data_IF_116826351086
#
_entry.id   IF_116826351086
#
_cell.length_a   1.000
_cell.length_b   1.000
_cell.length_c   1.000
_cell.angle_alpha   90.00
_cell.angle_beta   90.00
_cell.angle_gamma   90.00
#
_symmetry.space_group_name_H-M   'P 1'
#
loop_
_entity.id
_entity.type
_entity.pdbx_description
1 polymer ?
#
# COMPACT_ATOMS: atom_id res chain seq x y z
N UNK A 1 28.82 -6.94 12.37
CA UNK A 1 29.20 -7.78 11.16
C UNK A 1 27.96 -7.76 9.87
N UNK A 2 27.85 -7.77 9.11
CA UNK A 2 26.94 -7.88 8.27
C UNK A 2 26.54 -9.18 8.13
N UNK A 3 25.01 -9.06 8.29
CA UNK A 3 24.15 -10.80 8.04
C UNK A 3 24.29 -10.94 6.67
N UNK A 4 24.12 -12.45 6.18
CA UNK A 4 24.79 -13.30 5.18
C UNK A 4 23.41 -12.12 4.29
N UNK A 5 22.55 -12.36 4.52
CA UNK A 5 20.95 -11.24 3.90
C UNK A 5 21.64 -10.10 3.59
N UNK A 6 22.39 -9.53 4.32
CA UNK A 6 23.09 -7.71 3.89
C UNK A 6 23.38 -7.79 2.85
N UNK A 7 24.30 -9.17 3.41
CA UNK A 7 26.01 -9.60 1.92
C UNK A 7 24.93 -9.49 0.90
N UNK A 8 24.27 -10.78 0.50
CA UNK A 8 23.50 -10.86 -0.84
C UNK A 8 22.55 -9.61 -1.07
N UNK A 9 22.15 -9.37 -0.66
CA UNK A 9 21.45 -7.62 -1.17
C UNK A 9 22.46 -6.85 -1.25
N UNK A 10 23.31 -6.61 -0.94
CA UNK A 10 24.37 -5.39 -1.47
C UNK A 10 25.24 -6.14 -2.19
N UNK A 11 25.42 -6.66 -2.94
CA UNK A 11 25.92 -7.77 -3.88
C UNK A 11 24.81 -7.06 -5.15
N UNK A 12 23.60 -7.67 -4.65
CA UNK A 12 22.54 -7.58 -5.93
C UNK A 12 22.46 -5.92 -6.43
N UNK A 13 22.43 -4.83 -5.52
CA UNK A 13 22.49 -3.64 -5.53
C UNK A 13 24.11 -2.74 -6.03
N UNK A 14 24.63 -3.37 -6.53
CA UNK A 14 26.27 -2.90 -6.97
C UNK A 14 26.73 -1.56 -7.49
N UNK A 15 25.32 -1.64 -8.08
CA UNK A 15 25.34 0.00 -9.28
C UNK A 15 24.48 0.96 -8.40
N UNK A 16 24.13 0.71 -7.31
CA UNK A 16 22.76 1.49 -6.97
C UNK A 16 23.46 1.77 -5.49
N UNK A 17 24.26 2.82 -5.56
CA UNK A 17 24.82 3.45 -4.39
C UNK A 17 23.43 3.90 -2.70
N UNK A 18 22.39 4.27 -3.19
CA UNK A 18 21.52 4.88 -2.40
C UNK A 18 21.14 3.26 -1.62
N UNK A 19 20.69 2.58 -2.75
CA UNK A 19 19.84 1.37 -2.13
C UNK A 19 20.80 0.62 -1.02
N UNK A 20 22.24 0.71 -1.71
CA UNK A 20 23.18 0.17 -0.79
C UNK A 20 22.99 0.33 0.44
N UNK A 21 23.09 1.99 0.70
CA UNK A 21 22.92 3.35 2.18
C UNK A 21 22.16 2.38 2.59
N UNK A 22 20.95 2.41 2.29
CA UNK A 22 19.35 1.83 2.71
C UNK A 22 20.01 0.72 3.78
N UNK A 23 19.85 -0.51 2.49
CA UNK A 23 20.25 -1.63 2.91
C UNK A 23 21.36 -1.78 4.19
N UNK A 24 22.18 -0.86 4.72
CA UNK A 24 22.88 -0.95 5.83
C UNK A 24 22.28 -0.54 6.71
N UNK A 25 21.10 -0.13 6.95
CA UNK A 25 20.45 1.07 7.90
C UNK A 25 19.46 -0.31 8.54
N UNK A 26 19.17 -1.19 8.02
CA UNK A 26 18.23 -2.44 8.36
C UNK A 26 18.95 -3.12 9.22
N UNK A 27 17.93 -2.78 10.73
CA UNK A 27 19.01 -4.48 11.98
C UNK A 27 18.29 -5.85 11.48
N UNK A 28 18.95 -5.89 10.64
CA UNK A 28 18.90 -7.73 10.06
C UNK A 28 19.09 -8.52 11.26
N UNK A 29 19.71 -7.97 12.32
CA UNK A 29 19.67 -8.76 13.64
C UNK A 29 19.01 -9.62 14.11
N UNK A 30 19.18 -10.82 15.30
CA UNK A 30 18.50 -11.69 15.76
C UNK A 30 17.58 -11.32 16.85
N UNK A 31 16.71 -11.49 16.69
CA UNK A 31 15.34 -11.51 17.84
C UNK A 31 15.30 -13.10 18.84
N UNK A 32 15.74 -13.48 19.88
CA UNK A 32 15.93 -14.27 20.49
C UNK A 32 16.65 -15.66 19.98
N UNK A 33 16.86 -16.51 21.33
CA UNK A 33 17.40 -17.91 20.68
C UNK A 33 16.53 -18.80 19.86
N UNK A 34 16.87 -18.97 18.77
CA UNK A 34 16.02 -19.50 17.84
C UNK A 34 16.33 -20.67 17.04
N UNK A 35 15.60 -21.71 17.31
CA UNK A 35 16.36 -23.04 16.39
C UNK A 35 17.23 -22.91 14.99
N UNK A 36 17.98 -23.67 14.85
CA UNK A 36 18.69 -23.34 13.44
C UNK A 36 17.93 -23.10 12.66
N UNK A 37 17.00 -24.44 12.16
CA UNK A 37 16.05 -24.65 11.36
C UNK A 37 14.96 -23.59 11.38
N UNK A 38 14.58 -22.82 12.11
CA UNK A 38 13.52 -21.82 12.38
C UNK A 38 13.95 -20.36 11.83
N UNK A 39 15.82 -20.35 11.99
CA UNK A 39 16.81 -19.33 11.80
C UNK A 39 16.88 -19.24 10.25
N UNK A 40 16.70 -20.65 9.63
CA UNK A 40 16.77 -20.50 8.04
C UNK A 40 16.26 -20.26 7.74
N UNK A 41 14.47 -20.27 7.86
CA UNK A 41 13.75 -20.00 7.28
C UNK A 41 12.99 -18.64 7.46
N UNK A 42 13.07 -17.78 8.63
CA UNK A 42 12.80 -16.45 8.83
C UNK A 42 14.06 -15.78 8.00
N UNK A 43 15.54 -15.87 8.17
CA UNK A 43 16.46 -15.18 6.95
C UNK A 43 15.72 -15.61 5.78
N UNK A 44 15.24 -16.92 5.24
CA UNK A 44 14.69 -16.59 3.71
C UNK A 44 13.73 -15.76 3.77
N UNK A 45 12.44 -15.88 4.34
CA UNK A 45 11.16 -15.01 4.71
C UNK A 45 11.84 -13.71 4.51
N UNK A 46 12.27 -12.64 5.47
CA UNK A 46 12.86 -11.78 5.61
C UNK A 46 14.06 -10.91 4.26
N UNK A 47 14.88 -12.08 3.72
CA UNK A 47 15.61 -12.14 2.35
C UNK A 47 14.48 -11.73 1.51
N UNK A 48 13.73 -12.24 0.93
CA UNK A 48 12.57 -12.83 0.31
C UNK A 48 11.89 -10.92 0.31
N UNK A 49 11.28 -10.92 1.50
CA UNK A 49 10.37 -9.23 1.90
C UNK A 49 11.75 -8.28 1.47
N UNK A 50 12.46 -8.43 1.19
CA UNK A 50 13.67 -7.21 1.73
C UNK A 50 14.22 -6.77 0.12
N UNK A 51 14.33 -8.00 -0.54
CA UNK A 51 14.28 -7.78 -1.93
C UNK A 51 12.89 -7.48 -2.97
N UNK A 52 11.88 -7.74 -2.37
CA UNK A 52 10.44 -7.38 -2.94
C UNK A 52 10.32 -5.98 -2.67
N UNK A 53 11.22 -5.26 -1.56
CA UNK A 53 10.78 -3.89 -1.23
C UNK A 53 12.19 -2.92 -1.88
N UNK A 54 13.41 -4.03 -1.83
CA UNK A 54 14.40 -2.70 -2.61
C UNK A 54 14.34 -3.38 -3.97
N UNK A 55 14.05 -4.09 -4.87
CA UNK A 55 13.80 -4.18 -6.09
C UNK A 55 12.60 -2.85 -6.07
N UNK A 56 11.79 -2.71 -5.74
CA UNK A 56 10.82 -1.69 -5.84
C UNK A 56 10.96 -0.21 -5.74
N UNK A 57 11.90 -0.04 -4.97
CA UNK A 57 12.36 1.12 -4.36
C UNK A 57 13.21 1.33 -5.64
N UNK A 58 14.41 0.54 -6.71
CA UNK A 58 15.27 0.12 -7.40
C UNK A 58 14.63 0.58 -8.90
N UNK A 59 13.33 0.43 -8.63
CA UNK A 59 12.45 0.57 -9.95
C UNK A 59 12.36 2.31 -10.49
N UNK A 60 11.98 3.09 -11.74
CA UNK A 60 11.95 3.90 -12.07
C UNK A 60 13.09 4.84 -12.13
N UNK A 61 12.72 6.35 -12.62
CA UNK A 61 13.68 7.01 -12.73
C UNK A 61 14.17 8.54 -11.65
N UNK A 62 13.44 8.21 -10.78
CA UNK A 62 13.33 9.29 -9.25
C UNK A 62 14.53 8.43 -8.74
N UNK A 63 15.80 9.69 -8.97
CA UNK A 63 17.13 9.76 -8.11
C UNK A 63 16.47 10.17 -6.74
N UNK A 64 16.61 9.07 -5.78
CA UNK A 64 16.64 10.31 -4.34
C UNK A 64 18.13 11.16 -4.30
N UNK A 65 18.05 12.28 -3.90
CA UNK A 65 19.15 13.13 -3.72
C UNK A 65 19.64 12.39 -3.09
N UNK A 66 20.79 12.74 -2.96
CA UNK A 66 22.14 11.96 -1.39
C UNK A 66 21.94 12.79 -0.26
N UNK A 67 21.47 14.59 -0.52
CA UNK A 67 21.18 15.49 0.79
C UNK A 67 19.96 14.89 1.49
N UNK A 68 18.82 13.92 0.58
CA UNK A 68 17.50 13.61 1.34
C UNK A 68 17.67 12.75 1.73
N UNK A 69 18.65 11.78 1.84
CA UNK A 69 18.71 10.60 2.37
C UNK A 69 19.40 10.69 3.81
N UNK A 70 20.20 12.23 3.96
CA UNK A 70 20.65 12.23 5.00
C UNK A 70 19.75 13.34 6.27
N UNK A 71 18.44 13.73 6.19
CA UNK A 71 16.95 14.07 6.56
C UNK A 71 16.95 13.66 7.00
N UNK A 72 16.32 14.13 8.67
CA UNK A 72 15.60 13.01 9.66
C UNK A 72 14.60 12.88 9.33
N UNK A 73 13.39 13.54 8.41
CA UNK A 73 11.90 13.67 8.15
C UNK A 73 12.49 12.33 6.86
N UNK A 74 13.12 12.03 6.06
CA UNK A 74 13.34 10.92 5.29
C UNK A 74 13.51 9.25 5.96
N UNK A 75 14.66 9.59 6.84
CA UNK A 75 15.32 8.58 7.63
C UNK A 75 13.92 7.80 8.63
N UNK A 76 13.09 8.60 9.10
CA UNK A 76 12.37 8.24 9.57
C UNK A 76 10.85 7.91 8.74
N UNK A 77 11.01 8.21 7.77
CA UNK A 77 9.27 7.96 6.85
C UNK A 77 9.93 6.35 6.43
N UNK A 78 11.26 6.21 6.19
CA UNK A 78 12.15 5.25 5.76
C UNK A 78 12.23 4.21 6.66
N UNK A 79 12.68 4.21 7.98
CA UNK A 79 12.53 3.52 8.88
C UNK A 79 11.47 2.81 9.25
N UNK A 80 10.54 3.86 9.40
CA UNK A 80 8.63 3.29 9.95
C UNK A 80 8.25 2.44 8.26
N UNK A 81 8.54 2.56 7.34
CA UNK A 81 7.82 2.20 6.34
C UNK A 81 8.86 0.69 6.12
N UNK A 82 10.10 0.67 6.66
CA UNK A 82 10.54 -1.03 6.52
C UNK A 82 10.49 -1.66 7.19
N UNK A 83 9.65 -1.07 8.74
CA UNK A 83 9.30 -1.95 9.54
C UNK A 83 8.17 -2.44 9.09
N UNK A 84 7.02 -2.16 8.49
CA UNK A 84 6.10 -2.59 7.93
C UNK A 84 6.08 -3.33 6.53
N UNK A 85 6.95 -2.73 5.86
CA UNK A 85 7.24 -3.62 4.82
C UNK A 85 7.84 -4.99 4.96
N UNK A 86 8.84 -5.12 5.89
CA UNK A 86 9.84 -6.75 6.29
C UNK A 86 8.78 -7.07 6.97
N UNK A 87 8.18 -6.92 8.26
CA UNK A 87 7.09 -7.58 8.43
C UNK A 87 5.60 -7.75 7.89
N UNK A 88 5.33 -7.64 6.59
CA UNK A 88 3.85 -7.79 5.63
C UNK A 88 4.44 -9.30 5.07
N UNK A 89 3.07 -10.06 4.68
CA UNK A 89 3.38 -11.50 4.23
C UNK A 89 2.85 -11.21 2.63
N UNK A 90 2.38 -9.99 2.14
CA UNK A 90 1.81 -9.82 0.93
C UNK A 90 3.24 -9.24 0.40
N UNK A 91 3.29 -10.10 -1.17
CA UNK A 91 4.40 -8.87 -1.53
C UNK A 91 3.93 -7.77 -2.28
N UNK A 92 2.88 -7.92 -2.70
CA UNK A 92 2.02 -6.44 -3.34
C UNK A 92 2.01 -5.57 -2.42
N UNK A 93 1.97 -5.82 -0.83
CA UNK A 93 1.80 -4.76 -0.22
C UNK A 93 3.10 -4.14 0.49
N UNK A 94 3.90 -5.25 0.04
CA UNK A 94 5.62 -4.96 0.49
C UNK A 94 5.94 -3.85 -1.24
N UNK A 95 5.43 -4.08 -2.25
CA UNK A 95 5.78 -2.93 -3.36
C UNK A 95 5.31 -1.38 -3.00
N UNK A 96 3.89 -1.84 -2.58
CA UNK A 96 2.91 -0.35 -2.47
C UNK A 96 3.82 0.43 -1.09
N UNK A 97 4.36 -0.14 -0.32
CA UNK A 97 5.15 -0.02 0.34
C UNK A 97 5.99 1.62 0.10
N UNK A 98 6.81 0.46 -0.93
CA UNK A 98 8.21 0.89 -1.23
C UNK A 98 7.64 1.76 -2.58
N UNK A 99 6.79 2.03 -2.54
CA UNK A 99 6.00 3.13 -3.46
C UNK A 99 5.85 4.69 -3.11
N UNK A 100 4.99 3.76 -1.78
CA UNK A 100 4.91 5.20 -0.66
C UNK A 100 5.75 6.06 -0.29
N UNK A 101 7.16 4.99 0.41
CA UNK A 101 8.28 5.99 0.00
C UNK A 101 9.06 6.46 -0.63
N UNK A 102 8.79 6.46 -1.86
CA UNK A 102 8.93 6.82 -3.15
C UNK A 102 8.64 8.19 -3.03
N UNK A 103 7.17 7.99 -3.26
CA UNK A 103 6.30 9.82 -3.35
C UNK A 103 6.95 10.46 -1.83
N UNK A 104 7.40 9.97 -1.14
CA UNK A 104 7.79 10.72 0.00
C UNK A 104 8.52 12.06 -0.30
N UNK A 105 9.68 12.00 -1.40
CA UNK A 105 10.44 12.95 -2.04
C UNK A 105 9.70 13.35 -3.17
N UNK A 106 9.06 13.05 -4.08
CA UNK A 106 8.14 13.49 -4.87
C UNK A 106 7.58 14.67 -5.03
N UNK A 107 7.83 15.55 -5.33
CA UNK A 107 7.00 17.09 -5.94
C UNK A 107 5.53 17.25 -5.26
N UNK A 108 4.72 15.36 -5.63
CA UNK A 108 3.47 15.39 -5.49
C UNK A 108 2.97 14.51 -4.79
N UNK A 109 4.16 13.88 -3.71
CA UNK A 109 4.26 13.41 -2.78
C UNK A 109 3.05 13.70 -0.98
N UNK A 110 3.10 13.49 -0.17
CA UNK A 110 2.52 13.91 1.11
C UNK A 110 3.03 14.90 1.52
N UNK A 111 2.57 15.99 1.62
CA UNK A 111 3.10 17.19 2.02
C UNK A 111 4.11 17.65 3.11
N UNK A 112 4.42 16.29 4.48
CA UNK A 112 4.83 16.44 5.40
C UNK A 112 4.76 14.73 5.73
N UNK A 113 5.53 14.72 7.14
CA UNK A 113 5.94 13.57 7.67
C UNK A 113 4.45 13.08 8.59
N UNK A 114 3.56 13.66 9.26
CA UNK A 114 2.36 13.42 9.55
C UNK A 114 1.24 12.76 8.40
N UNK A 115 1.46 13.39 7.23
CA UNK A 115 0.37 13.44 6.15
C UNK A 115 0.77 11.90 6.01
N UNK A 116 2.42 11.52 5.64
CA UNK A 116 2.89 10.36 5.67
C UNK A 116 2.70 9.46 6.16
N UNK A 117 2.92 9.43 8.03
CA UNK A 117 2.65 8.91 8.56
C UNK A 117 0.92 8.02 8.35
N UNK A 118 0.00 9.37 8.58
CA UNK A 118 -1.67 8.53 7.80
C UNK A 118 -1.89 7.65 6.99
N UNK A 119 -1.15 7.83 5.25
CA UNK A 119 -1.17 6.86 4.08
C UNK A 119 -0.41 5.92 5.08
N UNK A 120 0.65 5.66 5.88
CA UNK A 120 1.27 4.71 6.15
C UNK A 120 0.35 3.72 7.19
N UNK A 121 0.07 3.74 7.93
CA UNK A 121 -1.08 3.45 8.61
C UNK A 121 -2.27 2.89 7.69
N UNK A 122 -2.75 4.07 6.81
CA UNK A 122 -4.14 3.24 6.08
C UNK A 122 -3.77 2.26 5.03
N UNK A 123 -2.16 2.17 4.95
CA UNK A 123 -1.85 1.05 3.95
C UNK A 123 -1.66 0.06 4.51
N UNK A 124 -1.18 0.01 6.03
CA UNK A 124 -1.15 -1.18 7.06
C UNK A 124 -2.23 -1.85 7.28
N UNK A 125 -3.00 -0.93 7.73
CA UNK A 125 -4.75 -1.53 8.42
C UNK A 125 -5.04 -2.44 6.98
N UNK A 126 -5.05 -1.76 5.85
CA UNK A 126 -6.03 -2.31 5.18
C UNK A 126 -5.05 -3.66 4.64
N UNK A 127 -6.28 -4.74 4.60
CA UNK A 127 -5.72 -5.96 4.40
C UNK A 127 -5.84 -5.80 2.63
N UNK A 128 -4.95 -7.08 2.08
CA UNK A 128 -4.74 -7.02 0.44
C UNK A 128 -6.26 -7.32 -0.44
N UNK A 129 -7.00 -7.50 0.29
CA UNK A 129 -8.06 -8.15 -0.21
C UNK A 129 -8.88 -6.86 0.14
N UNK A 130 -8.76 -5.80 0.57
CA UNK A 130 -9.42 -4.79 1.07
C UNK A 130 -8.97 -3.31 0.04
N UNK A 131 -7.48 -3.45 -0.24
CA UNK A 131 -7.24 -2.63 -1.06
C UNK A 131 -7.71 -2.93 -2.33
N UNK A 132 -7.64 -4.58 -2.97
CA UNK A 132 -8.12 -4.78 -4.02
C UNK A 132 -9.66 -4.92 -4.37
N UNK A 133 -10.32 -4.43 -3.01
CA UNK A 133 -12.01 -4.17 -3.08
C UNK A 133 -12.26 -2.72 -3.26
N UNK A 134 -11.04 -1.96 -3.06
CA UNK A 134 -11.25 -0.75 -3.29
C UNK A 134 -10.57 -0.08 -4.55
N UNK A 135 -9.73 -1.06 -5.10
CA UNK A 135 -9.60 -0.64 -6.94
C UNK A 135 -10.90 -1.38 -7.60
N UNK A 136 -10.98 -2.16 -7.28
CA UNK A 136 -12.56 -2.74 -8.02
C UNK A 136 -13.61 -1.62 -7.99
N UNK A 137 -13.73 -0.77 -6.72
CA UNK A 137 -14.76 0.02 -7.06
C UNK A 137 -14.37 0.88 -7.78
N UNK A 138 -12.96 1.05 -7.05
CA UNK A 138 -12.82 2.59 -8.36
C UNK A 138 -12.58 2.80 -9.93
N UNK A 139 -12.34 1.30 -10.30
CA UNK A 139 -12.37 1.00 -11.62
C UNK A 139 -13.66 1.57 -12.46
N UNK A 140 -14.96 1.14 -11.39
CA UNK A 140 -16.38 1.47 -11.47
C UNK A 140 -17.16 3.10 -11.56
N UNK A 141 -16.30 3.51 -10.39
CA UNK A 141 -16.93 5.25 -10.35
C UNK A 141 -15.83 5.88 -10.94
N UNK A 142 -14.83 5.47 -11.83
CA UNK A 142 -14.03 6.01 -12.60
C UNK A 142 -14.88 6.32 -14.13
N UNK A 143 -16.15 5.70 -14.24
CA UNK A 143 -16.09 5.57 -15.63
C UNK A 143 -16.96 6.97 -15.52
N UNK A 144 -17.50 7.83 -16.89
CA UNK A 144 -18.04 9.10 -17.18
C UNK A 144 -19.41 9.42 -16.18
N UNK A 145 -19.39 9.95 -15.59
CA UNK A 145 -19.92 10.74 -14.25
C UNK A 145 -21.88 11.44 -15.22
N UNK A 146 -22.77 11.08 -15.17
CA UNK A 146 -23.96 11.46 -15.24
C UNK A 146 -24.03 13.01 -14.52
N UNK A 147 -24.11 14.27 -14.72
CA UNK A 147 -24.48 15.13 -14.13
C UNK A 147 -25.56 15.43 -13.61
N UNK A 148 -26.39 14.74 -13.88
CA UNK A 148 -28.05 14.49 -13.71
C UNK A 148 -28.13 13.72 -12.57
N UNK A 149 -27.17 12.98 -12.39
CA UNK A 149 -27.49 12.03 -11.22
C UNK A 149 -26.79 12.22 -9.75
N UNK A 150 -27.75 11.96 -8.81
CA UNK A 150 -26.54 11.87 -7.36
C UNK A 150 -25.50 11.06 -7.05
N UNK A 151 -24.39 10.84 -5.88
CA UNK A 151 -23.66 9.76 -5.73
C UNK A 151 -24.34 8.50 -5.67
N UNK A 152 -26.04 8.10 -4.72
CA UNK A 152 -26.25 7.54 -4.76
C UNK A 152 -26.91 6.29 -5.94
N UNK A 153 -27.80 7.09 -6.48
CA UNK A 153 -28.04 6.82 -7.91
C UNK A 153 -26.93 6.47 -8.94
N UNK A 154 -25.87 6.99 -8.96
CA UNK A 154 -24.78 7.03 -9.75
C UNK A 154 -24.42 5.28 -9.39
N UNK A 155 -23.82 5.24 -7.81
CA UNK A 155 -23.43 3.53 -7.50
C UNK A 155 -24.53 2.96 -7.50
N UNK A 156 -25.47 3.21 -7.89
CA UNK A 156 -27.05 2.24 -8.27
C UNK A 156 -26.65 1.60 -9.69
N UNK A 157 -25.93 2.27 -10.44
CA UNK A 157 -25.81 1.70 -11.76
C UNK A 157 -24.98 0.72 -12.05
N UNK A 158 -24.13 0.29 -10.81
CA UNK A 158 -22.82 -0.22 -11.51
C UNK A 158 -22.84 -1.17 -9.78
N UNK A 159 -23.37 -0.86 -8.63
CA UNK A 159 -23.39 -1.97 -7.40
C UNK A 159 -23.19 -3.43 -7.44
N UNK A 160 -24.40 -3.53 -8.24
CA UNK A 160 -24.64 -5.02 -8.31
C UNK A 160 -23.70 -5.79 -9.06
N UNK A 161 -23.03 -5.47 -9.90
CA UNK A 161 -21.98 -5.95 -11.04
C UNK A 161 -20.34 -5.82 -9.72
N UNK A 162 -20.54 -4.61 -9.15
CA UNK A 162 -19.08 -4.80 -7.96
C UNK A 162 -19.82 -5.54 -7.10
N UNK A 163 -20.37 -5.74 -6.35
CA UNK A 163 -20.86 -6.67 -5.29
C UNK A 163 -20.63 -8.18 -6.30
N UNK A 164 -20.68 -8.13 -6.99
CA UNK A 164 -20.84 -9.93 -8.09
C UNK A 164 -19.05 -10.23 -8.00
N UNK A 165 -18.29 -9.06 -8.30
CA UNK A 165 -16.81 -9.27 -8.69
C UNK A 165 -16.48 -9.61 -7.23
N UNK A 166 -16.87 -8.44 -6.07
CA UNK A 166 -16.24 -8.81 -4.40
C UNK A 166 -16.45 -10.76 -4.24
N UNK A 167 -17.76 -11.37 -4.86
CA UNK A 167 -18.29 -12.50 -4.50
C UNK A 167 -17.09 -13.18 -4.80
N UNK A 168 -16.82 -12.82 -6.85
CA UNK A 168 -16.30 -13.96 -7.25
C UNK A 168 -15.00 -13.48 -7.69
N UNK A 169 -14.21 -12.80 -7.49
CA UNK A 169 -13.14 -12.58 -7.33
C UNK A 169 -12.18 -12.51 -5.89
N UNK A 170 -13.06 -12.08 -5.16
CA UNK A 170 -12.60 -11.90 -3.20
C UNK A 170 -12.60 -13.27 -2.79
N UNK A 171 -13.85 -13.70 -3.11
CA UNK A 171 -14.39 -14.49 -2.26
C UNK A 171 -15.18 -14.10 -1.33
N UNK A 172 -15.99 -13.08 -1.51
CA UNK A 172 -16.73 -12.43 -0.31
C UNK A 172 -17.70 -12.60 -0.77
N UNK A 173 -18.69 -13.66 0.65
CA UNK A 173 -19.63 -13.85 0.74
C UNK A 173 -21.01 -12.30 0.05
N UNK A 174 -22.07 -12.20 -0.10
CA UNK A 174 -22.63 -11.59 -0.65
C UNK A 174 -23.23 -10.99 0.47
N UNK A 175 -24.26 -11.52 1.42
CA UNK A 175 -24.46 -11.02 2.69
C UNK A 175 -23.51 -10.30 3.76
N UNK A 176 -21.82 -10.58 3.52
CA UNK A 176 -20.89 -10.03 4.08
C UNK A 176 -20.26 -8.71 3.80
N UNK A 177 -20.59 -8.76 2.39
CA UNK A 177 -19.77 -7.32 1.89
C UNK A 177 -20.11 -6.34 2.43
N UNK A 178 -21.59 -5.61 3.07
CA UNK A 178 -21.54 -4.61 4.24
C UNK A 178 -20.76 -4.43 5.14
N UNK A 179 -20.38 -5.47 5.85
CA UNK A 179 -19.59 -5.62 6.76
C UNK A 179 -18.26 -5.55 6.43
N UNK A 180 -18.06 -6.05 5.21
CA UNK A 180 -16.55 -5.54 4.48
C UNK A 180 -16.08 -4.45 4.21
N UNK A 181 -16.69 -3.36 4.01
CA UNK A 181 -16.99 -2.56 3.36
C UNK A 181 -17.02 -1.68 4.52
N UNK A 182 -18.10 -1.66 5.45
CA UNK A 182 -17.87 -0.94 7.06
C UNK A 182 -16.54 -0.60 7.39
N UNK A 183 -16.35 -2.12 7.13
CA UNK A 183 -14.63 -2.30 8.01
C UNK A 183 -13.90 -0.72 6.93
N UNK A 184 -13.91 -1.27 5.92
CA UNK A 184 -12.62 -0.10 5.07
C UNK A 184 -13.53 0.74 5.49
N UNK A 185 -14.34 1.74 5.72
CA UNK A 185 -15.27 3.35 5.96
C UNK A 185 -13.78 3.54 7.40
N UNK A 186 -13.68 2.47 8.07
CA UNK A 186 -12.74 3.14 9.11
C UNK A 186 -11.77 3.73 8.84
N UNK A 187 -10.90 3.56 7.68
CA UNK A 187 -9.49 4.02 7.46
C UNK A 187 -10.02 5.60 6.61
N UNK A 188 -11.02 6.10 6.18
CA UNK A 188 -11.32 7.20 5.44
C UNK A 188 -11.41 6.91 3.62
N UNK A 189 -11.01 5.71 3.54
CA UNK A 189 -10.73 5.44 2.23
C UNK A 189 -12.18 5.29 1.18
N UNK A 190 -13.23 4.65 2.47
CA UNK A 190 -14.63 4.66 2.06
C UNK A 190 -15.78 5.10 2.76
N UNK A 191 -16.58 5.64 2.09
CA UNK A 191 -17.78 6.80 2.79
C UNK A 191 -19.23 5.80 2.31
N UNK A 192 -20.16 5.38 3.54
CA UNK A 192 -20.89 4.75 3.36
C UNK A 192 -22.46 5.92 2.63
N UNK A 193 -22.69 5.50 2.28
CA UNK A 193 -24.31 6.39 1.81
C UNK A 193 -25.12 6.61 3.28
N UNK A 194 -25.30 7.45 3.81
CA UNK A 194 -25.85 7.69 4.77
C UNK A 194 -27.60 9.09 4.80
N UNK A 195 -28.53 8.25 5.41
CA UNK A 195 -29.97 8.75 4.99
C UNK A 195 -31.45 7.81 4.82
N UNK A 196 -32.41 8.45 4.93
CA UNK A 196 -33.59 7.36 4.94
C UNK A 196 -33.79 7.91 3.06
N UNK A 197 -33.31 6.84 2.51
CA UNK A 197 -33.85 6.75 0.92
C UNK A 197 -34.49 5.65 0.78
N UNK A 198 -35.53 5.76 -0.13
CA UNK A 198 -36.51 4.59 -0.41
C UNK A 198 -35.68 3.57 -1.20
N UNK A 199 -36.01 2.77 -0.50
CA UNK A 199 -35.42 0.93 -1.13
C UNK A 199 -33.92 0.60 -0.86
N UNK A 200 -33.25 1.94 0.07
CA UNK A 200 -31.99 1.54 0.41
C UNK A 200 -31.80 0.08 1.26
N UNK A 201 -30.92 -0.36 0.97
CA UNK A 201 -30.57 -1.88 1.75
C UNK A 201 -29.44 -1.60 2.51
N UNK A 202 -28.96 -0.54 2.62
CA UNK A 202 -27.75 -0.20 3.09
C UNK A 202 -26.57 -0.88 2.77
N UNK A 203 -25.02 -0.33 2.91
CA UNK A 203 -23.81 -0.78 2.78
C UNK A 203 -22.89 -0.25 1.27
N UNK A 204 -24.05 0.98 0.65
CA UNK A 204 -23.48 1.38 -0.26
C UNK A 204 -22.81 2.48 0.14
N UNK A 205 -21.46 2.95 -1.14
CA UNK A 205 -20.90 4.29 -1.08
C UNK A 205 -19.95 4.76 -2.14
N UNK A 206 -19.39 5.43 -1.66
CA UNK A 206 -18.17 6.16 -2.22
C UNK A 206 -16.91 6.05 -1.81
N UNK A 207 -15.81 6.00 -3.11
CA UNK A 207 -14.66 6.35 -2.65
C UNK A 207 -14.24 8.07 -2.32
N UNK A 208 -13.28 8.17 -1.35
CA UNK A 208 -13.34 9.46 -0.61
C UNK A 208 -11.86 10.16 -1.56
N UNK A 209 -11.30 11.19 -1.26
CA UNK A 209 -10.60 12.26 -2.28
C UNK A 209 -8.84 11.34 -1.41
N UNK A 210 -9.45 10.91 0.23
CA UNK A 210 -8.28 10.19 0.70
C UNK A 210 -7.50 8.83 -0.09
N UNK A 211 -8.64 7.81 -0.79
CA UNK A 211 -8.95 6.81 -1.07
C UNK A 211 -7.86 7.64 -2.66
N UNK A 212 -7.95 8.27 -3.49
CA UNK A 212 -7.80 8.76 -4.46
C UNK A 212 -6.14 9.14 -4.43
N UNK A 213 -5.46 10.06 -2.96
CA UNK A 213 -4.30 10.32 -2.78
C UNK A 213 -3.39 9.17 -2.63
N UNK A 214 -3.81 8.08 -1.45
CA UNK A 214 -3.40 6.79 -1.20
C UNK A 214 -3.11 6.11 -3.09
N UNK A 215 -3.86 5.83 -3.82
CA UNK A 215 -3.97 5.71 -4.76
C UNK A 215 -2.49 5.75 -5.76
N UNK A 216 -2.88 7.31 -6.12
CA UNK A 216 -1.93 8.05 -6.32
C UNK A 216 0.23 7.79 -5.90
N UNK A 217 0.11 7.54 -4.66
CA UNK A 217 1.27 7.08 -3.83
C UNK A 217 1.77 5.35 -4.09
N UNK A 218 1.11 4.74 -4.12
CA UNK A 218 1.09 3.17 -3.95
C UNK A 218 0.62 2.76 -5.91
N UNK A 219 0.46 3.17 -6.66
CA UNK A 219 0.89 2.14 -8.04
C UNK A 219 1.41 2.96 -8.66
N UNK A 220 1.89 1.86 -9.00
CA UNK A 220 2.80 1.75 -10.42
C UNK A 220 2.98 3.30 -11.38
N UNK A 221 3.73 4.31 -11.22
CA UNK A 221 3.78 5.01 -12.27
C UNK A 221 4.43 4.26 -13.54
N UNK A 222 3.43 4.20 -14.59
CA UNK A 222 3.83 4.31 -16.01
C UNK A 222 4.54 5.51 -15.80
N UNK A 223 5.54 4.66 -16.78
CA UNK A 223 6.85 6.03 -17.94
C UNK A 223 6.02 6.60 -18.94
N UNK A 224 5.96 7.54 -18.83
CA UNK A 224 5.66 8.66 -20.23
C UNK A 224 6.22 7.66 -21.06
N UNK A 225 6.31 6.73 -22.27
CA UNK A 225 6.70 6.68 -23.13
C UNK A 225 7.09 7.91 -24.09
#
# INVERSE_FOLDING_TARGET
MNTPTTQTLLARYEGNRVIRGLIQLIPFGIGGAIDVVLARTLTTIREQRSRAFFDELAKGTTQIDPAELESEDFLHCYFATARYALNSRHREKIRMFARLLKSSVSPNGPRDVDEYEIFLEILDELNYRELQALTILDSYSSQPWNPDQNDLQWTNTFWDDFSARLTTDLNIPQEEIRDFMNRISRTGCYEMFTGTYLDYTGGKGKLTPRYRRLKQFIEEQEQPT
#
